data_IF_609746242554
#
_entry.id   IF_609746242554
#
_cell.length_a   1.000
_cell.length_b   1.000
_cell.length_c   1.000
_cell.angle_alpha   90.00
_cell.angle_beta   90.00
_cell.angle_gamma   90.00
#
_symmetry.space_group_name_H-M   'P 1'
#
loop_
_entity.id
_entity.type
_entity.pdbx_description
1 polymer ?
#
# COMPACT_ATOMS: atom_id res chain seq x y z
N UNK A 1 -7.45 -7.92 2.49
CA UNK A 1 -5.37 -7.91 2.48
C UNK A 1 -5.15 -6.39 2.41
N UNK A 2 -4.17 -6.42 3.13
CA UNK A 2 -3.07 -5.04 2.63
C UNK A 2 -2.42 -5.58 2.23
N UNK A 3 -1.38 -4.14 1.58
CA UNK A 3 -0.40 -4.12 0.95
C UNK A 3 0.13 -2.78 1.70
N UNK A 4 1.54 -2.89 2.29
CA UNK A 4 2.39 -1.87 2.96
C UNK A 4 3.51 -1.04 2.20
N UNK A 5 4.07 -0.41 1.80
CA UNK A 5 4.77 0.01 0.94
C UNK A 5 5.69 1.37 1.44
N UNK A 6 7.29 1.02 1.89
CA UNK A 6 7.90 1.97 1.95
C UNK A 6 8.84 2.65 1.38
N UNK A 7 8.86 3.53 1.04
CA UNK A 7 9.68 4.40 0.14
C UNK A 7 10.69 5.00 1.26
N UNK A 8 11.96 4.64 1.53
CA UNK A 8 13.19 5.74 1.76
C UNK A 8 13.31 6.49 1.04
N UNK A 9 14.29 7.43 1.70
CA UNK A 9 14.75 8.78 0.90
C UNK A 9 13.63 9.31 0.12
N UNK A 10 12.55 9.40 -0.11
CA UNK A 10 11.70 9.61 -0.63
C UNK A 10 11.54 11.50 -1.04
N UNK A 11 11.85 12.17 -0.27
CA UNK A 11 12.61 13.23 -0.54
C UNK A 11 13.89 14.01 -0.16
N UNK A 12 14.32 12.87 -0.09
CA UNK A 12 16.03 13.32 0.18
C UNK A 12 16.72 12.51 1.88
N UNK A 13 17.70 12.37 1.81
CA UNK A 13 18.50 11.80 3.23
C UNK A 13 16.96 12.06 4.43
N UNK A 14 17.46 10.54 4.90
CA UNK A 14 16.34 10.74 6.03
C UNK A 14 14.81 10.92 6.12
N UNK A 15 14.10 11.04 4.70
CA UNK A 15 12.75 11.13 4.49
C UNK A 15 12.10 9.92 4.52
N UNK A 16 11.07 9.53 5.21
CA UNK A 16 10.74 7.90 4.86
C UNK A 16 8.90 8.41 3.95
N UNK A 17 8.74 7.52 3.48
CA UNK A 17 7.03 7.47 3.13
C UNK A 17 6.74 6.37 3.59
N UNK A 18 5.70 6.17 3.83
CA UNK A 18 4.93 4.90 4.29
C UNK A 18 3.49 5.16 3.25
N UNK A 19 3.19 4.37 2.24
CA UNK A 19 2.20 4.14 2.02
C UNK A 19 1.22 2.86 2.52
N UNK A 20 -0.46 2.75 2.79
CA UNK A 20 -0.88 1.65 2.83
C UNK A 20 -1.91 1.49 1.86
N UNK A 21 -1.99 0.61 1.58
CA UNK A 21 -3.43 0.35 0.55
C UNK A 21 -3.70 -1.33 1.30
N UNK A 22 -4.96 -1.47 0.65
CA UNK A 22 -6.38 -1.91 0.87
C UNK A 22 -6.71 -2.69 -0.68
N UNK A 23 -7.24 -4.09 -0.83
CA UNK A 23 -7.97 -4.32 -1.49
C UNK A 23 -8.69 -4.01 -2.34
N UNK A 24 -9.18 -3.07 -3.23
CA UNK A 24 -10.10 -2.27 -3.99
C UNK A 24 -10.84 -3.16 -4.71
N UNK A 25 -11.85 -2.56 -5.71
CA UNK A 25 -12.35 -2.62 -6.57
C UNK A 25 -11.66 -1.65 -7.48
N UNK A 26 -11.70 -1.45 -9.26
CA UNK A 26 -10.73 -1.13 -9.95
C UNK A 26 -11.35 0.04 -10.23
N UNK A 27 -13.03 -0.32 -10.34
CA UNK A 27 -14.08 0.82 -11.09
C UNK A 27 -14.05 2.24 -9.93
N UNK A 28 -14.36 3.51 -11.39
CA UNK A 28 -14.20 4.80 -11.01
C UNK A 28 -15.03 5.30 -9.38
N UNK A 29 -16.51 3.97 -9.36
CA UNK A 29 -16.80 4.53 -7.83
C UNK A 29 -16.23 3.34 -6.91
N UNK A 30 -15.72 2.19 -7.06
CA UNK A 30 -15.49 1.17 -6.15
C UNK A 30 -13.89 1.25 -5.53
N UNK A 31 -13.25 2.42 -5.92
CA UNK A 31 -11.84 2.77 -5.44
C UNK A 31 -12.13 3.03 -4.18
N UNK A 32 -12.85 3.29 -3.24
CA UNK A 32 -12.93 3.73 -1.91
C UNK A 32 -14.00 2.38 -1.13
N UNK A 33 -13.79 1.38 -1.63
CA UNK A 33 -14.64 0.43 -1.04
C UNK A 33 -13.83 -0.85 -0.87
N UNK A 34 -13.75 -1.68 0.32
CA UNK A 34 -12.90 -2.54 0.99
C UNK A 34 -13.78 -3.62 0.30
N UNK A 35 -12.37 -5.03 -0.34
CA UNK A 35 -12.98 -5.72 -1.11
C UNK A 35 -12.48 -6.91 -0.32
N UNK A 36 -12.48 -8.04 0.21
CA UNK A 36 -12.37 -9.37 0.72
C UNK A 36 -11.93 -9.69 -0.78
N UNK A 37 -10.78 -10.35 -0.75
CA UNK A 37 -10.13 -11.09 -1.93
C UNK A 37 -9.34 -12.07 -1.55
N UNK A 38 -9.43 -13.11 -2.09
CA UNK A 38 -8.73 -14.22 -1.49
C UNK A 38 -7.37 -14.56 -2.50
N UNK A 39 -7.32 -13.81 -3.60
CA UNK A 39 -5.92 -13.59 -3.66
C UNK A 39 -5.14 -12.31 -4.45
N UNK A 40 -4.01 -11.99 -4.10
CA UNK A 40 -3.66 -10.77 -4.01
C UNK A 40 -3.33 -10.32 -5.48
N UNK A 41 -2.94 -11.05 -6.28
CA UNK A 41 -2.48 -10.63 -7.59
C UNK A 41 -3.73 -10.18 -8.68
N UNK A 42 -5.20 -10.44 -8.04
CA UNK A 42 -6.32 -10.51 -8.86
C UNK A 42 -6.63 -9.08 -9.24
N UNK A 43 -6.44 -7.87 -8.49
CA UNK A 43 -6.66 -6.77 -9.22
C UNK A 43 -5.88 -6.01 -7.90
N UNK A 44 -6.30 -4.42 -7.90
CA UNK A 44 -5.73 -3.32 -7.62
C UNK A 44 -5.82 -3.17 -5.72
N UNK A 45 -4.78 -2.91 -4.90
CA UNK A 45 -5.19 -2.14 -4.03
C UNK A 45 -5.04 -0.39 -3.92
N UNK A 46 -6.25 -0.39 -2.97
CA UNK A 46 -6.05 1.24 -2.79
C UNK A 46 -5.67 2.06 -1.83
N UNK A 47 -5.32 3.05 -1.69
CA UNK A 47 -5.30 3.81 -0.29
C UNK A 47 -6.69 4.44 0.39
N UNK A 48 -7.62 4.38 -0.23
CA UNK A 48 -9.12 3.79 0.00
C UNK A 48 -9.70 5.60 0.22
N UNK A 49 -8.64 5.81 0.98
CA UNK A 49 -8.66 7.90 1.20
C UNK A 49 -7.99 8.59 0.25
N UNK A 50 -8.10 9.62 0.60
CA UNK A 50 -7.45 10.86 -0.58
C UNK A 50 -6.14 11.31 0.03
N UNK A 51 -4.53 11.28 -0.76
CA UNK A 51 -3.88 11.93 -0.29
C UNK A 51 -3.92 13.74 -0.99
N UNK A 52 -3.14 14.10 -0.13
CA UNK A 52 -2.97 15.42 -0.93
C UNK A 52 -1.51 15.07 -1.76
N UNK A 53 -1.58 15.79 -3.12
CA UNK A 53 -0.30 15.65 -3.81
C UNK A 53 -0.40 17.39 -4.37
N UNK A 54 0.57 17.73 -3.65
CA UNK A 54 0.48 19.49 -4.04
C UNK A 54 -0.71 20.55 -3.38
N UNK A 55 -0.95 20.68 -4.59
CA UNK A 55 -2.43 21.83 -4.51
C UNK A 55 -3.57 20.51 -4.53
N UNK A 56 -3.56 19.14 -4.95
CA UNK A 56 -4.62 18.46 -5.33
C UNK A 56 -4.81 17.17 -4.74
N UNK A 57 -5.79 17.09 -4.68
CA UNK A 57 -6.61 15.35 -3.95
C UNK A 57 -6.42 14.33 -4.94
N UNK A 58 -5.79 13.28 -4.62
CA UNK A 58 -6.31 11.99 -5.61
C UNK A 58 -5.88 10.98 -4.79
N UNK A 59 -6.74 9.69 -4.77
CA UNK A 59 -6.68 8.42 -4.70
C UNK A 59 -5.13 7.75 -5.22
N UNK A 60 -4.64 6.83 -4.44
CA UNK A 60 -3.29 6.33 -4.79
C UNK A 60 -3.87 4.86 -5.24
N UNK A 61 -3.40 4.01 -6.12
CA UNK A 61 -3.60 2.42 -6.15
C UNK A 61 -2.20 1.31 -6.32
N UNK A 62 -2.01 0.62 -6.53
CA UNK A 62 -1.23 -0.74 -6.79
C UNK A 62 -1.40 -1.52 -7.78
N UNK A 63 -1.37 -1.34 -8.72
CA UNK A 63 -2.64 -2.57 -9.89
C UNK A 63 -1.51 -4.03 -9.89
N UNK A 64 -1.34 -4.87 -10.25
CA UNK A 64 -0.94 -6.07 -10.52
C UNK A 64 -0.47 -5.91 -11.89
N UNK A 65 0.35 -5.67 -12.30
CA UNK A 65 1.09 -5.35 -13.68
C UNK A 65 0.85 -7.13 -14.43
N UNK A 66 -0.25 -7.16 -15.36
CA UNK A 66 -0.42 -8.30 -15.76
C UNK A 66 0.69 -8.21 -16.84
N UNK A 67 1.64 -9.91 -16.85
CA UNK A 67 2.77 -10.31 -17.62
C UNK A 67 1.95 -10.44 -18.93
N UNK A 68 2.18 -10.09 -20.20
CA UNK A 68 1.40 -10.77 -21.36
C UNK A 68 1.76 -11.82 -21.63
N UNK A 69 2.95 -12.22 -21.47
CA UNK A 69 3.47 -14.24 -22.06
C UNK A 69 2.77 -14.95 -20.34
N UNK A 70 1.89 -15.51 -20.53
CA UNK A 70 1.74 -16.76 -20.14
C UNK A 70 0.37 -17.23 -19.72
N UNK A 71 -0.21 -18.28 -20.32
CA UNK A 71 -1.45 -18.97 -20.13
C UNK A 71 -1.90 -19.05 -18.83
N UNK A 72 -3.33 -18.98 -19.01
CA UNK A 72 -4.41 -18.59 -17.64
C UNK A 72 -4.62 -20.17 -17.32
N UNK A 73 -3.27 -20.06 -15.56
CA UNK A 73 -3.49 -21.60 -15.09
C UNK A 73 -4.14 -20.97 -14.12
N UNK A 74 -5.26 -22.37 -13.90
CA UNK A 74 -6.53 -22.66 -13.31
C UNK A 74 -6.61 -21.92 -12.39
N UNK A 75 -5.36 -22.28 -11.02
CA UNK A 75 -4.73 -22.08 -9.93
C UNK A 75 -3.93 -20.57 -9.90
N UNK A 76 -4.53 -19.44 -9.24
CA UNK A 76 -3.77 -18.87 -9.08
C UNK A 76 -2.72 -18.62 -8.01
N UNK A 77 -1.06 -18.61 -8.57
CA UNK A 77 -0.34 -18.53 -7.68
C UNK A 77 -0.24 -17.41 -6.43
N UNK A 78 -0.19 -18.05 -5.17
CA UNK A 78 0.36 -16.79 -3.91
C UNK A 78 1.56 -15.90 -4.53
N UNK A 79 1.47 -14.87 -3.78
CA UNK A 79 2.29 -13.72 -4.24
C UNK A 79 3.78 -14.21 -3.60
N UNK A 80 3.72 -15.00 -2.75
CA UNK A 80 5.33 -15.23 -2.79
C UNK A 80 6.10 -16.46 -3.56
N UNK A 81 4.68 -16.98 -4.08
CA UNK A 81 5.03 -18.28 -5.48
C UNK A 81 5.29 -17.43 -6.12
N UNK A 82 4.55 -16.42 -7.13
CA UNK A 82 5.21 -15.55 -7.62
C UNK A 82 6.68 -15.22 -7.35
N UNK A 83 6.79 -14.41 -6.46
CA UNK A 83 7.86 -13.79 -6.43
C UNK A 83 9.11 -14.62 -6.47
N UNK A 84 9.21 -15.77 -5.95
CA UNK A 84 9.93 -16.92 -5.63
C UNK A 84 10.59 -17.53 -7.21
N UNK A 85 9.30 -17.45 -8.24
CA UNK A 85 9.80 -17.32 -9.29
C UNK A 85 10.45 -16.46 -10.39
N UNK A 86 9.74 -14.96 -10.35
CA UNK A 86 9.96 -13.96 -10.99
C UNK A 86 9.60 -12.70 -9.83
N UNK A 87 10.55 -11.04 -10.69
CA UNK A 87 10.01 -10.20 -9.76
C UNK A 87 8.32 -9.80 -10.06
N UNK A 88 7.47 -9.16 -9.20
CA UNK A 88 6.66 -9.10 -9.30
C UNK A 88 6.29 -7.71 -9.40
N UNK A 89 5.54 -6.91 -10.12
CA UNK A 89 5.37 -6.29 -10.70
C UNK A 89 4.07 -5.01 -10.40
N UNK A 90 3.96 -4.05 -10.25
CA UNK A 90 2.76 -3.37 -10.38
C UNK A 90 2.90 -1.99 -10.60
N UNK A 91 1.39 -1.64 -10.95
CA UNK A 91 1.60 0.03 -11.47
C UNK A 91 0.88 0.96 -10.36
N UNK A 92 1.44 1.84 -9.96
CA UNK A 92 1.11 2.64 -9.32
C UNK A 92 0.37 3.52 -9.95
N UNK A 93 -0.56 3.84 -9.35
CA UNK A 93 -1.98 4.81 -10.26
C UNK A 93 -2.42 5.91 -9.69
N UNK A 94 -2.78 6.87 -9.97
CA UNK A 94 -3.45 8.02 -9.29
C UNK A 94 -4.51 8.41 -10.05
N UNK A 95 -5.85 8.83 -9.17
CA UNK A 95 -7.16 9.31 -9.83
C UNK A 95 -7.60 10.41 -9.00
N UNK A 96 -8.13 11.46 -9.41
CA UNK A 96 -9.29 12.21 -8.98
C UNK A 96 -10.71 11.68 -8.61
N UNK A 97 -11.13 12.66 -7.85
CA UNK A 97 -12.67 12.24 -8.15
C UNK A 97 -12.96 12.23 -9.13
N UNK A 98 -13.48 11.10 -10.05
CA UNK A 98 -14.69 11.31 -11.27
C UNK A 98 -13.70 10.82 -12.23
N UNK A 99 -12.40 11.19 -12.18
CA UNK A 99 -11.20 10.61 -13.33
C UNK A 99 -10.76 9.61 -13.31
N UNK A 100 -10.59 9.14 -14.59
CA UNK A 100 -9.78 7.38 -14.94
C UNK A 100 -8.46 7.38 -14.04
N UNK A 101 -7.73 6.34 -13.74
CA UNK A 101 -6.26 5.96 -13.13
C UNK A 101 -5.87 6.32 -14.42
N UNK A 102 -4.65 7.03 -13.53
CA UNK A 102 -2.97 8.03 -14.32
C UNK A 102 -2.09 6.53 -14.02
N UNK A 103 -1.20 6.11 -14.60
CA UNK A 103 -0.10 5.42 -13.85
C UNK A 103 0.85 6.31 -14.41
N UNK A 104 1.66 6.58 -12.87
CA UNK A 104 2.54 7.53 -12.51
C UNK A 104 3.73 6.76 -12.03
N UNK A 105 4.33 5.49 -11.61
CA UNK A 105 5.29 4.75 -11.74
C UNK A 105 4.97 3.47 -11.48
N UNK A 106 6.01 2.33 -11.45
CA UNK A 106 6.49 1.06 -11.17
C UNK A 106 6.89 0.73 -9.85
N UNK A 107 6.06 -0.06 -9.24
CA UNK A 107 6.76 -0.85 -7.95
C UNK A 107 7.31 -2.61 -8.54
N UNK A 108 8.35 -2.63 -8.19
CA UNK A 108 9.06 -3.84 -8.35
C UNK A 108 9.36 -4.75 -7.45
N UNK A 109 9.17 -5.67 -7.01
CA UNK A 109 9.01 -6.67 -5.52
C UNK A 109 10.22 -7.93 -6.43
N UNK A 110 11.62 -7.71 -5.72
CA UNK A 110 12.35 -8.56 -6.35
C UNK A 110 12.77 -9.56 -5.65
N UNK A 111 12.47 -9.59 -4.24
CA UNK A 111 13.28 -10.32 -3.02
C UNK A 111 12.12 -10.32 -2.08
N UNK A 112 12.18 -11.98 -1.23
CA UNK A 112 11.33 -11.86 0.09
C UNK A 112 12.60 -11.75 1.21
N UNK A 113 12.36 -10.69 2.00
CA UNK A 113 13.14 -10.55 3.38
C UNK A 113 12.70 -11.27 4.36
N UNK A 114 12.93 -12.30 5.12
CA UNK A 114 12.98 -13.49 6.61
C UNK A 114 12.25 -12.42 7.43
N UNK A 115 10.88 -12.58 8.02
CA UNK A 115 9.89 -11.84 9.11
C UNK A 115 10.83 -12.68 9.90
N UNK A 116 11.57 -11.66 10.67
CA UNK A 116 12.34 -11.86 12.21
C UNK A 116 11.13 -10.79 12.93
N UNK A 117 10.63 -11.36 13.97
CA UNK A 117 10.19 -10.89 15.20
C UNK A 117 10.60 -8.94 15.37
N UNK A 118 12.24 -8.96 15.16
CA UNK A 118 13.09 -7.94 15.72
C UNK A 118 12.80 -7.71 14.53
N UNK A 119 12.44 -7.46 13.11
CA UNK A 119 11.92 -6.89 11.93
C UNK A 119 11.41 -6.42 11.49
N UNK A 120 9.86 -6.35 12.21
CA UNK A 120 8.13 -6.31 11.85
C UNK A 120 8.77 -4.87 11.68
N UNK A 121 8.67 -4.28 10.45
CA UNK A 121 8.76 -2.74 9.89
C UNK A 121 7.11 -2.31 10.53
N UNK A 122 7.39 -1.25 11.46
CA UNK A 122 6.06 -0.46 11.80
C UNK A 122 5.97 0.76 10.67
N UNK A 123 4.54 0.29 9.70
CA UNK A 123 4.24 1.18 8.82
C UNK A 123 3.38 2.29 9.32
N UNK A 124 3.70 3.49 9.29
CA UNK A 124 3.01 4.85 9.44
C UNK A 124 2.77 5.79 8.74
N UNK A 125 1.62 6.09 7.87
CA UNK A 125 1.45 6.99 6.51
C UNK A 125 1.32 8.26 7.15
N UNK A 126 1.00 8.77 9.07
CA UNK A 126 0.84 9.95 9.77
C UNK A 126 2.09 10.20 9.56
N UNK A 127 3.51 9.44 10.77
CA UNK A 127 4.48 10.04 10.89
C UNK A 127 5.37 10.03 9.16
N UNK A 128 5.28 8.98 9.19
CA UNK A 128 5.96 8.58 7.22
C UNK A 128 5.71 9.51 6.41
N UNK A 129 5.02 10.60 6.39
CA UNK A 129 4.85 11.50 5.11
C UNK A 129 5.23 12.44 4.81
N UNK A 130 5.53 12.65 3.46
CA UNK A 130 5.92 13.94 2.60
C UNK A 130 5.06 15.06 3.02
N UNK A 131 5.39 16.65 2.83
CA UNK A 131 5.05 17.67 3.01
C UNK A 131 4.12 17.42 2.01
N UNK A 132 4.63 17.19 0.53
CA UNK A 132 3.68 17.40 -0.57
C UNK A 132 2.66 16.05 -1.04
N UNK A 133 2.94 14.96 -0.06
CA UNK A 133 2.42 14.00 -0.24
C UNK A 133 1.85 13.19 1.27
N UNK A 134 0.31 13.72 1.41
CA UNK A 134 0.08 13.13 2.96
C UNK A 134 -1.55 12.52 2.84
N UNK A 135 -1.87 11.74 3.81
CA UNK A 135 -3.32 11.43 3.61
C UNK A 135 -4.04 12.77 4.18
N UNK A 136 -5.31 12.93 3.05
CA UNK A 136 -6.73 14.17 3.66
C UNK A 136 -7.82 13.67 4.08
N UNK A 137 -8.48 14.00 5.04
CA UNK A 137 -10.07 13.47 4.66
C UNK A 137 -10.25 13.73 5.91
N UNK A 138 -11.76 13.64 6.81
CA UNK A 138 -12.32 13.95 7.93
C UNK A 138 -11.97 12.91 9.13
N UNK A 139 -11.81 11.17 8.62
CA UNK A 139 -11.19 10.07 9.37
C UNK A 139 -9.54 10.15 9.61
N UNK A 140 -9.16 11.38 9.89
CA UNK A 140 -7.52 11.57 9.85
C UNK A 140 -7.22 11.35 11.40
N UNK A 141 -7.87 12.61 12.47
CA UNK A 141 -8.26 12.05 13.76
C UNK A 141 -8.56 10.31 14.36
N UNK A 142 -9.19 10.13 13.76
CA UNK A 142 -9.43 8.72 14.13
C UNK A 142 -8.41 7.79 13.96
N UNK A 143 -7.82 7.60 12.32
CA UNK A 143 -6.64 7.15 12.03
C UNK A 143 -5.30 7.17 13.03
N UNK A 144 -5.24 8.61 13.23
CA UNK A 144 -3.76 9.01 13.65
C UNK A 144 -4.17 8.10 15.56
N UNK A 145 -5.54 7.95 16.11
CA UNK A 145 -5.65 7.91 17.51
C UNK A 145 -5.67 6.01 17.14
N UNK A 146 -5.52 5.42 16.14
CA UNK A 146 -5.95 4.15 15.84
C UNK A 146 -4.31 3.79 15.78
N UNK A 147 -3.87 4.03 15.20
CA UNK A 147 -2.34 3.87 15.27
C UNK A 147 -1.21 4.32 16.21
N UNK A 148 -1.64 5.37 16.86
CA UNK A 148 -1.12 5.59 18.23
C UNK A 148 -1.00 4.64 19.23
N UNK A 149 -2.77 3.78 19.68
CA UNK A 149 -2.90 2.94 20.30
C UNK A 149 -2.56 1.87 19.97
N UNK A 150 -2.54 1.35 18.38
CA UNK A 150 -1.73 0.22 18.03
C UNK A 150 -0.25 0.33 18.33
N UNK A 151 0.67 1.20 18.08
CA UNK A 151 1.64 1.52 18.66
C UNK A 151 2.00 1.29 20.23
N UNK A 152 1.11 1.93 21.19
CA UNK A 152 1.56 1.48 22.58
C UNK A 152 1.57 -0.04 22.79
N UNK A 153 0.34 -0.02 22.42
CA UNK A 153 -0.02 -1.64 22.68
C UNK A 153 1.01 -2.88 22.49
N UNK A 154 2.09 -2.47 21.54
CA UNK A 154 2.92 -3.18 20.61
C UNK A 154 4.16 -3.11 21.66
N UNK A 155 4.39 -1.97 22.42
CA UNK A 155 5.23 -1.33 23.35
C UNK A 155 5.11 -1.70 24.30
N UNK A 156 4.20 -1.92 24.83
CA UNK A 156 3.68 -2.48 26.22
C UNK A 156 4.29 -3.92 26.36
N UNK A 157 4.24 -4.53 25.70
CA UNK A 157 4.70 -6.21 25.84
C UNK A 157 6.18 -6.87 26.25
N UNK A 158 6.70 -5.35 25.99
CA UNK A 158 8.28 -5.97 26.56
C UNK A 158 8.60 -5.29 28.11
N UNK A 159 7.32 -5.20 29.02
CA UNK A 159 7.79 -5.12 30.40
C UNK A 159 7.03 -6.15 30.83
N UNK A 160 7.22 -7.79 31.29
CA UNK A 160 7.45 -7.83 32.59
C UNK A 160 8.05 -9.41 32.64
N UNK A 161 8.93 -9.57 33.37
CA UNK A 161 10.11 -10.36 33.83
C UNK A 161 10.17 -10.34 35.61
#
# INVERSE_FOLDING_TARGET
MGLAVRVEEADGPDSTLDLLFTSSRPGRFGRHLPLLRPHALKGPYSTLLSYRMGERERVLAAFPARDQSGTREETMPTLWQELARRPVRFDLRAAAPGEPWTTFASLSLDATLPATPSRTVSYDPYTHCLPGLRPTGPLRALRVAAYTGSRHGRTGDDHDE
#
